data_IF_268892091042
#
_entry.id   IF_268892091042
#
_cell.length_a   1.000
_cell.length_b   1.000
_cell.length_c   1.000
_cell.angle_alpha   90.00
_cell.angle_beta   90.00
_cell.angle_gamma   90.00
#
_symmetry.space_group_name_H-M   'P 1'
#
loop_
_entity.id
_entity.type
_entity.pdbx_description
1 polymer ?
#
# COMPACT_ATOMS: atom_id res chain seq x y z
N UNK A 1 3.23 2.60 -4.75
CA UNK A 1 1.87 2.06 -3.90
C UNK A 1 1.23 3.36 -3.28
N UNK A 2 1.46 3.97 -2.51
CA UNK A 2 0.31 4.95 -2.20
C UNK A 2 0.05 6.24 -2.94
N UNK A 3 0.78 6.88 -4.01
CA UNK A 3 -0.82 7.40 -5.54
C UNK A 3 -1.50 6.57 -5.75
N UNK A 4 -1.41 4.88 -5.46
CA UNK A 4 -2.49 4.46 -5.99
C UNK A 4 -3.62 4.25 -4.97
N UNK A 5 -3.38 4.57 -3.82
CA UNK A 5 -4.48 4.42 -2.61
C UNK A 5 -5.24 5.92 -2.63
N UNK A 6 -4.07 7.15 -3.08
CA UNK A 6 -4.73 8.09 -3.01
C UNK A 6 -5.78 8.25 -3.94
N UNK A 7 -5.61 7.80 -5.10
CA UNK A 7 -6.95 7.59 -6.60
C UNK A 7 -7.64 7.14 -6.09
N UNK A 8 -7.59 5.70 -5.54
CA UNK A 8 -8.42 4.73 -4.78
C UNK A 8 -9.89 5.86 -3.93
N UNK A 9 -8.94 6.04 -2.72
CA UNK A 9 -10.13 6.95 -2.07
C UNK A 9 -10.80 7.86 -2.66
N UNK A 10 -9.97 8.69 -3.40
CA UNK A 10 -10.97 9.88 -4.27
C UNK A 10 -11.73 9.18 -5.18
N UNK A 11 -11.46 8.42 -5.84
CA UNK A 11 -12.59 7.03 -6.58
C UNK A 11 -13.47 6.64 -5.63
N UNK A 12 -13.53 6.10 -4.68
CA UNK A 12 -14.45 5.94 -3.80
C UNK A 12 -15.23 6.89 -3.13
N UNK A 13 -14.76 7.72 -2.51
CA UNK A 13 -15.50 9.22 -2.77
C UNK A 13 -16.38 9.85 -3.35
N UNK A 14 -15.97 9.72 -4.81
CA UNK A 14 -16.73 10.41 -6.60
C UNK A 14 -18.13 9.43 -6.72
N UNK A 15 -17.49 7.81 -6.29
CA UNK A 15 -18.52 7.23 -6.52
C UNK A 15 -19.44 6.67 -5.49
N UNK A 16 -19.16 6.90 -4.06
CA UNK A 16 -19.73 6.57 -2.90
C UNK A 16 -19.78 5.35 -2.68
N UNK A 17 -18.61 5.41 -2.81
CA UNK A 17 -18.22 3.03 -3.14
C UNK A 17 -18.93 3.06 -1.76
N UNK A 18 -19.83 1.94 -1.44
CA UNK A 18 -20.08 1.38 -0.51
C UNK A 18 -19.07 0.28 0.74
N UNK A 19 -18.74 0.20 1.37
CA UNK A 19 -17.69 -0.48 2.33
C UNK A 19 -17.32 -1.79 1.81
N UNK A 20 -18.52 -2.28 1.92
CA UNK A 20 -17.82 -4.08 1.23
C UNK A 20 -17.88 -3.83 -0.35
N UNK A 21 -18.03 -2.83 -0.88
CA UNK A 21 -17.57 -2.99 -2.61
C UNK A 21 -16.28 -2.12 -2.28
N UNK A 22 -15.57 -1.68 -1.76
CA UNK A 22 -14.00 -0.81 -2.18
C UNK A 22 -13.07 -2.14 -2.28
N UNK A 23 -13.11 -3.22 -2.00
CA UNK A 23 -11.78 -4.48 -1.99
C UNK A 23 -12.05 -4.91 -2.85
N UNK A 24 -12.92 -5.39 -3.53
CA UNK A 24 -13.49 -5.46 -4.72
C UNK A 24 -13.39 -4.60 -6.06
N UNK A 25 -13.63 -3.42 -5.43
CA UNK A 25 -13.90 -2.48 -6.91
C UNK A 25 -11.94 -2.11 -6.64
N UNK A 26 -11.18 -1.90 -6.11
CA UNK A 26 -9.67 -1.55 -6.42
C UNK A 26 -8.70 -2.52 -6.23
N UNK A 27 -9.01 -3.64 -5.99
CA UNK A 27 -8.35 -5.25 -6.67
C UNK A 27 -8.79 -5.44 -8.07
N UNK A 28 -9.76 -5.07 -8.69
CA UNK A 28 -10.27 -5.01 -10.30
C UNK A 28 -9.50 -3.91 -11.15
N UNK A 29 -8.62 -3.21 -10.39
CA UNK A 29 -7.95 -2.20 -11.45
C UNK A 29 -6.62 -2.01 -11.01
N UNK A 30 -6.05 -3.86 -9.96
CA UNK A 30 -4.49 -4.00 -10.12
C UNK A 30 -4.13 -4.84 -11.94
N UNK A 31 -2.74 -4.30 -11.63
CA UNK A 31 -1.98 -5.03 -13.00
C UNK A 31 -0.67 -5.94 -12.69
N UNK A 32 -0.40 -6.21 -13.55
CA UNK A 32 1.20 -6.63 -13.33
C UNK A 32 1.49 -7.61 -11.95
N UNK A 33 2.33 -7.54 -11.56
CA UNK A 33 2.80 -7.69 -10.27
C UNK A 33 1.80 -7.74 -8.95
N UNK A 34 0.73 -6.95 -9.17
CA UNK A 34 0.15 -5.84 -8.37
C UNK A 34 -0.94 -7.21 -8.06
N UNK A 35 -1.59 -7.37 -9.47
CA UNK A 35 -2.55 -8.62 -9.69
C UNK A 35 -2.04 -9.72 -9.69
N UNK A 36 -1.06 -10.22 -9.77
CA UNK A 36 -0.76 -11.82 -9.10
C UNK A 36 -0.82 -12.01 -8.13
N UNK A 37 0.28 -10.77 -7.39
CA UNK A 37 0.14 -10.52 -6.06
C UNK A 37 -1.46 -10.86 -4.95
N UNK A 38 -2.52 -10.30 -5.46
CA UNK A 38 -3.49 -10.57 -5.09
C UNK A 38 -4.47 -11.64 -5.42
N UNK A 39 -4.26 -12.28 -6.80
CA UNK A 39 -4.57 -13.70 -7.42
C UNK A 39 -4.00 -14.75 -6.14
N UNK A 40 -2.94 -14.64 -6.01
CA UNK A 40 -2.13 -15.25 -4.54
C UNK A 40 -2.97 -15.55 -3.66
N UNK A 41 -3.12 -14.29 -3.06
CA UNK A 41 -4.18 -13.86 -1.81
C UNK A 41 -5.61 -14.28 -1.85
N UNK A 42 -6.00 -14.68 -2.71
CA UNK A 42 -7.37 -14.48 -2.87
C UNK A 42 -7.53 -16.75 -3.54
N UNK A 43 -6.10 -16.97 -3.67
CA UNK A 43 -5.81 -18.62 -3.08
C UNK A 43 -5.45 -19.10 -1.67
N UNK A 44 -4.70 -18.12 -1.31
CA UNK A 44 -4.05 -19.00 0.08
C UNK A 44 -5.43 -18.63 1.35
N UNK A 45 -6.00 -17.52 1.14
CA UNK A 45 -7.41 -16.91 1.89
C UNK A 45 -8.75 -16.80 1.75
N UNK A 46 -8.68 -17.71 0.19
CA UNK A 46 -10.01 -18.06 -0.34
C UNK A 46 -11.06 -16.68 -0.80
N UNK A 47 -11.99 -16.31 -1.83
CA UNK A 47 -12.22 -15.27 -2.48
C UNK A 47 -13.23 -15.05 -1.37
N UNK A 48 -14.15 -15.36 -0.88
CA UNK A 48 -15.28 -14.64 0.35
C UNK A 48 -14.57 -13.81 1.26
N UNK A 49 -12.96 -14.42 2.15
CA UNK A 49 -12.75 -13.87 3.10
C UNK A 49 -11.90 -12.78 2.48
N UNK A 50 -10.61 -12.81 1.51
CA UNK A 50 -10.07 -11.97 0.60
C UNK A 50 -10.86 -10.41 0.56
N UNK A 51 -11.79 -10.56 -0.08
CA UNK A 51 -12.91 -9.36 -0.05
C UNK A 51 -13.43 -9.05 0.10
N UNK A 52 -13.63 -9.78 1.93
CA UNK A 52 -14.66 -9.25 2.73
C UNK A 52 -13.63 -8.28 4.09
N UNK A 53 -12.54 -8.67 3.55
CA UNK A 53 -11.42 -7.88 4.42
C UNK A 53 -12.16 -6.24 4.28
N UNK A 54 -11.24 -5.76 5.49
CA UNK A 54 -11.57 -3.92 5.53
C UNK A 54 -10.52 -3.55 4.34
N UNK A 55 -11.09 -2.51 3.84
CA UNK A 55 -10.52 -1.70 3.02
C UNK A 55 -8.65 -1.21 3.68
N UNK A 56 -9.03 -1.10 4.76
CA UNK A 56 -7.53 -0.68 5.90
C UNK A 56 -6.48 -1.60 5.94
N UNK A 57 -7.23 -3.11 6.07
CA UNK A 57 -6.36 -4.03 6.05
C UNK A 57 -5.67 -4.18 4.77
N UNK A 58 -6.25 -4.27 3.65
CA UNK A 58 -5.88 -4.11 2.22
C UNK A 58 -4.75 -3.21 2.28
N UNK A 59 -4.87 -2.46 2.76
CA UNK A 59 -4.11 -1.00 2.65
C UNK A 59 -2.45 -1.51 3.45
N UNK A 60 -3.05 -2.02 4.49
CA UNK A 60 -1.75 -2.79 4.75
C UNK A 60 -0.85 -3.98 4.18
N UNK A 61 -1.26 -4.84 3.77
CA UNK A 61 -1.01 -5.97 3.13
C UNK A 61 -0.29 -5.60 1.69
N UNK A 62 -0.97 -4.56 1.41
CA UNK A 62 -0.05 -4.16 -0.17
C UNK A 62 1.04 -3.31 0.36
N UNK A 63 1.22 -2.82 1.76
CA UNK A 63 2.41 -1.73 1.94
C UNK A 63 3.53 -2.75 2.89
N UNK A 64 2.77 -3.77 2.62
CA UNK A 64 3.66 -4.74 3.51
C UNK A 64 4.80 -5.69 2.55
N UNK A 65 3.94 -5.62 1.31
CA UNK A 65 4.71 -6.41 0.23
C UNK A 65 4.93 -5.68 -0.99
N UNK A 66 5.09 -4.62 -0.80
CA UNK A 66 5.16 -3.28 -1.84
C UNK A 66 6.07 -2.69 -1.31
N UNK A 67 6.18 -2.47 -0.05
CA UNK A 67 6.97 -1.14 0.72
C UNK A 67 7.66 -1.53 1.66
N UNK A 68 9.07 -2.38 1.39
CA UNK A 68 9.50 -3.42 2.48
C UNK A 68 10.34 -1.94 3.67
N UNK A 69 9.62 -2.82 4.43
CA UNK A 69 10.28 -1.10 6.00
C UNK A 69 11.75 -1.01 6.20
N UNK A 70 12.41 -2.54 5.56
CA UNK A 70 13.89 -2.06 5.80
C UNK A 70 14.84 -1.42 5.26
N UNK A 71 14.01 -1.04 3.77
CA UNK A 71 14.68 -0.05 2.80
C UNK A 71 14.07 1.70 3.28
N UNK A 72 12.61 1.23 3.89
CA UNK A 72 12.69 3.15 4.92
C UNK A 72 13.32 3.33 5.72
N UNK A 73 13.42 2.23 6.55
CA UNK A 73 14.48 2.41 7.76
C UNK A 73 15.89 3.05 7.33
N UNK A 74 16.55 2.41 6.26
CA UNK A 74 18.20 2.06 5.82
C UNK A 74 17.82 4.07 5.15
N UNK A 75 17.00 4.32 4.47
CA UNK A 75 16.81 5.66 3.70
C UNK A 75 16.76 6.30 4.94
N UNK A 76 16.05 6.61 5.85
CA UNK A 76 15.91 7.29 7.14
C UNK A 76 17.32 7.19 7.58
N UNK A 77 18.16 6.40 8.16
CA UNK A 77 19.39 6.78 8.44
C UNK A 77 20.67 7.22 7.88
N UNK A 78 20.38 6.79 6.22
CA UNK A 78 21.09 7.47 5.63
C UNK A 78 20.63 8.98 5.62
N UNK A 79 19.43 9.88 5.71
CA UNK A 79 18.82 11.12 5.87
C UNK A 79 19.57 11.68 7.50
N UNK A 80 19.52 10.78 8.16
CA UNK A 80 19.98 11.22 9.54
C UNK A 80 21.64 11.64 9.40
N UNK A 81 22.07 10.57 9.50
CA UNK A 81 23.68 10.58 8.72
C UNK A 81 24.26 11.81 7.96
N UNK A 82 22.90 12.44 6.70
CA UNK A 82 23.74 13.53 5.88
C UNK A 82 23.30 14.81 6.67
N UNK A 83 22.20 14.92 7.38
CA UNK A 83 21.90 15.73 8.56
C UNK A 83 23.04 16.27 9.26
N UNK A 84 23.58 15.41 9.81
CA UNK A 84 24.35 15.19 10.66
C UNK A 84 26.09 15.88 10.40
N UNK A 85 26.13 15.68 9.16
CA UNK A 85 27.41 15.84 8.00
C UNK A 85 27.06 17.47 7.90
N UNK A 86 25.87 17.54 7.50
CA UNK A 86 25.94 19.16 6.67
C UNK A 86 25.94 19.70 7.85
N UNK A 87 25.19 19.87 9.44
CA UNK A 87 25.58 20.43 10.74
C UNK A 87 26.58 20.72 10.79
N UNK A 88 27.66 19.65 10.68
CA UNK A 88 29.55 19.82 11.52
C UNK A 88 30.18 20.51 10.53
N UNK A 89 29.41 20.61 9.46
CA UNK A 89 30.43 22.18 7.86
C UNK A 89 29.55 22.98 8.45
N UNK A 90 28.82 23.38 8.98
CA UNK A 90 27.72 24.93 8.94
C UNK A 90 29.01 25.65 10.52
N UNK A 91 29.85 24.75 11.36
CA UNK A 91 30.29 25.29 12.39
C UNK A 91 31.90 25.81 11.77
#
# INVERSE_FOLDING_TARGET
VVRWFEKMENTFEITECAKGRKVKFATATLHGRALTWWISQVATLGRKVANGRPWSEVKQMMTDEFCPTKEVHRLEDELRHLKLRDMNIAV
#
